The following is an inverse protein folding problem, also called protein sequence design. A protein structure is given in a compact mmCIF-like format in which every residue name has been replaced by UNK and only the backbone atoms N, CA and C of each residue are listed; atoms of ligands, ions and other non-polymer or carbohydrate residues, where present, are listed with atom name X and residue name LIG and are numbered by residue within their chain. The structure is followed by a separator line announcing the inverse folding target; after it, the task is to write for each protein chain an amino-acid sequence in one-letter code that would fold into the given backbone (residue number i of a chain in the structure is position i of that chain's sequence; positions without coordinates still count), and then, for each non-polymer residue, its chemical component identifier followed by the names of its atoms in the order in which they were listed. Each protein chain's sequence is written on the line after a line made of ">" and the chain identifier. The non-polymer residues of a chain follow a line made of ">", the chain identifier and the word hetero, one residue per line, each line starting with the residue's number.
data_IF_506812472502
#
_entry.id   IF_506812472502
#
_cell.length_a   1.000
_cell.length_b   1.000
_cell.length_c   1.000
_cell.angle_alpha   90.00
_cell.angle_beta   90.00
_cell.angle_gamma   90.00
#
_symmetry.space_group_name_H-M   'P 1'
#
loop_
_entity.id
_entity.type
_entity.pdbx_description
1 polymer ?
#
# COMPACT_ATOMS: atom_id res chain seq x y z
N UNK A 1 -4.22 -20.74 -0.86
CA UNK A 1 -4.77 -19.39 -0.33
C UNK A 1 -4.04 -18.59 0.50
N UNK A 2 -3.76 -19.50 1.59
CA UNK A 2 -3.62 -18.64 2.94
C UNK A 2 -1.98 -18.73 2.53
N UNK A 3 -1.23 -19.54 1.83
CA UNK A 3 0.25 -19.04 2.07
C UNK A 3 0.90 -18.39 1.16
N UNK A 4 0.06 -17.75 -0.01
CA UNK A 4 0.42 -16.48 -0.89
C UNK A 4 0.90 -15.28 0.08
N UNK A 5 1.93 -14.82 -0.77
CA UNK A 5 2.77 -13.77 -0.09
C UNK A 5 3.18 -12.79 -1.66
N UNK A 6 2.41 -11.77 -1.37
CA UNK A 6 2.35 -10.51 -2.58
C UNK A 6 3.49 -9.40 -2.09
N UNK A 7 4.29 -9.33 -2.54
CA UNK A 7 5.17 -8.00 -1.73
C UNK A 7 5.14 -6.75 -3.17
N UNK A 8 5.20 -5.85 -2.90
CA UNK A 8 4.96 -4.14 -3.70
C UNK A 8 6.55 -4.21 -4.26
N UNK A 9 7.75 -4.44 -3.82
CA UNK A 9 9.01 -4.73 -3.78
C UNK A 9 9.56 -5.99 -5.14
N UNK A 10 8.62 -6.93 -5.17
CA UNK A 10 8.78 -7.96 -6.08
C UNK A 10 8.49 -6.95 -7.48
N UNK A 11 9.29 -6.36 -8.34
CA UNK A 11 9.48 -5.77 -9.44
C UNK A 11 10.16 -6.03 -10.12
N UNK A 12 9.72 -6.44 -12.02
CA UNK A 12 10.99 -7.24 -12.68
C UNK A 12 11.09 -6.14 -13.41
N UNK A 13 12.45 -6.18 -14.13
CA UNK A 13 12.91 -5.06 -15.35
C UNK A 13 12.03 -4.27 -15.89
N UNK A 14 12.85 -2.93 -15.72
CA UNK A 14 11.02 -2.22 -16.44
C UNK A 14 10.21 -1.46 -15.41
N UNK A 15 10.26 -2.43 -14.46
CA UNK A 15 8.91 -1.80 -13.55
C UNK A 15 10.11 -0.79 -11.92
N UNK A 16 9.45 0.37 -11.11
CA UNK A 16 10.46 1.13 -10.69
C UNK A 16 9.59 1.37 -9.56
N UNK A 17 10.08 1.61 -8.00
CA UNK A 17 8.89 2.52 -7.20
C UNK A 17 8.99 3.81 -7.25
N UNK A 18 7.88 4.75 -6.77
CA UNK A 18 7.66 6.05 -7.11
C UNK A 18 7.63 6.64 -5.37
N UNK A 19 8.54 7.39 -5.37
CA UNK A 19 8.85 8.26 -4.23
C UNK A 19 7.76 8.62 -2.80
N UNK A 20 6.45 7.91 -3.51
CA UNK A 20 5.17 7.95 -2.90
C UNK A 20 5.36 7.26 -1.09
N UNK A 21 5.19 7.93 -0.38
CA UNK A 21 5.65 7.55 1.18
C UNK A 21 5.33 6.64 1.83
N UNK A 22 4.29 6.39 1.28
CA UNK A 22 2.98 4.91 1.57
C UNK A 22 3.56 3.77 0.86
N UNK A 23 4.32 3.92 -0.22
CA UNK A 23 4.95 3.32 -1.58
C UNK A 23 6.05 2.37 -0.82
N UNK A 24 6.68 3.52 -0.26
CA UNK A 24 8.27 2.99 0.03
C UNK A 24 8.29 2.32 1.53
N UNK A 25 7.54 2.50 2.31
CA UNK A 25 6.81 1.80 3.75
C UNK A 25 6.79 0.14 3.46
N UNK A 26 5.47 0.49 2.31
CA UNK A 26 5.39 -1.11 1.80
C UNK A 26 6.10 -1.96 1.02
N UNK A 27 7.27 -1.36 0.69
CA UNK A 27 8.53 -2.51 0.10
C UNK A 27 9.52 -3.14 1.04
N UNK A 28 9.21 -2.27 2.58
CA UNK A 28 10.36 -3.15 3.48
C UNK A 28 8.84 -3.63 4.50
N UNK A 29 8.00 -3.49 4.59
CA UNK A 29 6.50 -4.22 5.65
C UNK A 29 6.39 -5.45 5.40
N UNK A 30 5.83 -5.60 3.56
CA UNK A 30 5.69 -6.97 2.94
C UNK A 30 6.56 -8.16 3.49
N UNK A 31 7.71 -7.63 2.77
CA UNK A 31 8.76 -8.99 2.75
C UNK A 31 8.88 -9.45 4.65
N UNK A 32 9.10 -8.26 5.61
CA UNK A 32 8.85 -8.14 6.55
C UNK A 32 7.83 -9.51 7.13
N UNK A 33 6.55 -8.92 6.79
CA UNK A 33 5.54 -9.53 7.27
C UNK A 33 5.38 -11.35 6.96
N UNK A 34 5.85 -11.44 5.65
CA UNK A 34 5.57 -12.84 5.07
C UNK A 34 7.05 -13.67 5.86
N UNK A 35 8.37 -12.94 6.36
CA UNK A 35 9.25 -13.78 6.82
C UNK A 35 8.69 -14.38 8.70
N UNK A 36 7.39 -13.76 9.24
CA UNK A 36 7.40 -13.85 9.94
C UNK A 36 5.97 -14.47 9.78
N UNK A 37 5.03 -14.26 9.34
CA UNK A 37 3.97 -15.40 8.75
C UNK A 37 4.10 -16.39 8.38
N UNK A 38 5.08 -16.53 7.79
CA UNK A 38 5.24 -17.81 7.08
C UNK A 38 6.56 -18.52 6.98
N UNK A 39 7.53 -17.72 7.27
CA UNK A 39 8.93 -18.46 7.52
C UNK A 39 9.57 -17.75 6.34
N UNK A 40 10.96 -17.93 6.74
CA UNK A 40 12.20 -17.29 5.87
C UNK A 40 12.28 -17.54 4.30
N UNK A 41 11.89 -18.62 3.78
CA UNK A 41 11.67 -19.67 3.13
C UNK A 41 10.78 -19.75 2.18
N UNK A 42 9.90 -18.93 2.64
CA UNK A 42 8.38 -18.76 1.58
C UNK A 42 8.13 -18.54 0.63
N UNK A 43 9.43 -18.23 -0.15
CA UNK A 43 9.72 -17.96 -1.77
C UNK A 43 9.54 -19.23 -2.43
N UNK A 44 10.11 -20.43 -1.39
CA UNK A 44 10.20 -21.36 -1.82
C UNK A 44 9.06 -22.25 -2.15
N UNK A 45 7.91 -22.21 -1.84
CA UNK A 45 6.53 -22.68 -1.68
C UNK A 45 5.57 -22.38 -2.91
N UNK A 46 5.06 -23.45 -3.54
CA UNK A 46 4.40 -23.61 -5.05
C UNK A 46 3.87 -22.55 -5.39
N UNK A 47 3.42 -21.95 -4.69
CA UNK A 47 2.39 -20.69 -4.68
C UNK A 47 2.93 -19.53 -5.08
N UNK A 48 4.31 -19.18 -4.25
CA UNK A 48 4.89 -17.74 -4.52
C UNK A 48 6.03 -18.73 -5.36
N UNK A 49 6.80 -19.62 -5.33
CA UNK A 49 8.02 -19.57 -6.00
C UNK A 49 8.14 -19.28 -7.38
N UNK A 50 9.03 -18.44 -8.40
CA UNK A 50 9.16 -17.96 -9.63
C UNK A 50 8.72 -18.92 -10.60
N UNK A 51 8.21 -19.04 -11.86
CA UNK A 51 8.74 -19.75 -13.11
C UNK A 51 9.17 -19.51 -13.59
N UNK A 52 10.46 -18.88 -13.62
CA UNK A 52 11.89 -18.61 -14.18
C UNK A 52 12.79 -18.90 -13.51
N UNK A 53 14.05 -18.93 -14.11
CA UNK A 53 15.31 -19.46 -13.02
C UNK A 53 15.73 -17.93 -12.29
N UNK A 54 15.82 -19.52 -10.91
CA UNK A 54 16.40 -18.53 -9.86
C UNK A 54 17.97 -18.63 -9.61
N UNK A 55 18.98 -17.86 -9.36
CA UNK A 55 20.23 -18.29 -8.75
C UNK A 55 20.20 -16.92 -7.67
N UNK A 56 20.59 -17.86 -6.62
CA UNK A 56 21.10 -16.47 -5.84
C UNK A 56 21.85 -17.52 -4.72
N UNK A 57 22.50 -16.55 -3.31
CA UNK A 57 23.25 -17.54 -2.66
C UNK A 57 22.54 -17.28 -1.39
N UNK A 58 21.02 -17.30 -1.18
CA UNK A 58 20.27 -17.37 -0.25
C UNK A 58 20.44 -19.04 0.40
N UNK A 59 21.09 -19.16 1.62
CA UNK A 59 21.06 -20.86 1.99
C UNK A 59 20.31 -20.70 3.54
N UNK A 60 19.87 -22.24 3.85
CA UNK A 60 19.35 -22.49 5.55
C UNK A 60 17.90 -21.47 5.20
N UNK A 61 17.45 -21.22 6.77
CA UNK A 61 16.49 -21.21 7.28
C UNK A 61 15.93 -22.07 7.75
N UNK A 62 14.87 -21.85 8.39
CA UNK A 62 13.80 -22.39 8.80
C UNK A 62 13.24 -23.05 7.63
N UNK A 63 12.75 -24.29 7.53
CA UNK A 63 11.54 -25.26 6.35
C UNK A 63 12.84 -25.22 4.84
N UNK A 64 13.74 -25.56 4.94
CA UNK A 64 14.89 -25.23 3.58
C UNK A 64 14.24 -26.38 2.85
N UNK A 65 13.40 -26.63 2.15
CA UNK A 65 13.08 -28.30 1.54
C UNK A 65 13.58 -28.35 0.04
N UNK A 66 14.05 -27.43 -0.71
CA UNK A 66 14.40 -27.04 -2.34
C UNK A 66 15.55 -27.29 -2.77
N UNK A 67 16.17 -28.77 -1.64
CA UNK A 67 17.89 -28.70 -1.86
C UNK A 67 18.89 -27.84 -1.57
N UNK A 68 18.69 -26.67 -1.31
CA UNK A 68 19.86 -25.67 -0.65
C UNK A 68 20.72 -25.09 -1.47
N UNK A 69 20.98 -25.49 -2.72
CA UNK A 69 21.70 -24.94 -3.96
C UNK A 69 22.86 -26.04 -3.78
N UNK A 70 22.72 -27.38 -3.30
CA UNK A 70 23.94 -28.10 -2.77
C UNK A 70 25.12 -28.01 -2.66
N UNK A 71 26.05 -28.18 -2.86
CA UNK A 71 27.18 -27.73 -2.72
C UNK A 71 28.06 -26.61 -3.22
N UNK A 72 26.82 -26.03 -4.11
CA UNK A 72 27.77 -24.53 -4.21
C UNK A 72 28.00 -23.77 -3.11
N UNK A 73 29.06 -22.89 -3.74
CA UNK A 73 29.49 -21.48 -3.40
C UNK A 73 28.42 -20.46 -2.59
N UNK A 74 28.49 -20.14 -1.64
CA UNK A 74 27.78 -19.08 -0.95
C UNK A 74 28.05 -17.57 -0.81
N UNK A 75 29.51 -17.27 -2.21
CA UNK A 75 30.21 -15.76 -1.46
C UNK A 75 30.22 -15.40 -3.17
N UNK A 76 30.40 -13.91 -3.21
CA UNK A 76 30.48 -13.29 -4.20
C UNK A 76 31.29 -12.28 -3.84
N UNK A 77 32.29 -12.37 -4.60
CA UNK A 77 33.07 -12.16 -5.82
C UNK A 77 33.19 -14.00 -5.35
N UNK A 78 33.57 -14.59 -6.75
CA UNK A 78 34.01 -16.03 -6.35
C UNK A 78 35.08 -16.18 -7.81
N UNK A 79 35.98 -17.31 -7.90
CA UNK A 79 36.39 -17.57 -9.03
C UNK A 79 35.80 -18.82 -9.96
N UNK A 80 34.41 -19.31 -9.12
CA UNK A 80 33.73 -20.66 -9.61
C UNK A 80 32.68 -21.09 -10.21
N UNK A 81 32.17 -19.52 -10.53
CA UNK A 81 30.99 -19.53 -10.93
C UNK A 81 29.83 -18.83 -10.01
N UNK A 82 28.28 -18.88 -10.44
CA UNK A 82 27.09 -18.57 -9.28
C UNK A 82 26.45 -17.44 -10.24
N UNK A 83 26.04 -16.93 -9.14
CA UNK A 83 24.77 -15.52 -9.45
C UNK A 83 25.83 -14.57 -9.63
N UNK A 84 25.40 -14.46 -10.60
CA UNK A 84 26.21 -12.51 -10.86
C UNK A 84 24.89 -11.11 -11.10
N UNK A 85 25.86 -10.36 -10.53
CA UNK A 85 24.95 -9.26 -10.96
C UNK A 85 25.39 -8.65 -12.56
N UNK A 86 23.90 -8.41 -13.12
CA UNK A 86 23.62 -7.91 -14.45
C UNK A 86 23.28 -6.38 -14.54
N UNK A 87 24.74 -5.38 -14.99
CA UNK A 87 24.32 -3.88 -14.72
C UNK A 87 23.44 -3.50 -15.75
N UNK A 88 22.76 -4.58 -16.59
CA UNK A 88 22.25 -4.16 -17.73
C UNK A 88 20.42 -3.74 -17.09
N UNK A 89 20.45 -4.33 -15.74
CA UNK A 89 18.86 -3.84 -14.78
C UNK A 89 19.23 -3.56 -14.28
N UNK A 90 20.40 -1.94 -14.34
CA UNK A 90 20.39 -0.76 -13.03
C UNK A 90 19.43 -0.53 -13.33
N UNK A 91 18.70 0.46 -12.37
CA UNK A 91 17.69 1.52 -12.26
C UNK A 91 18.09 2.63 -12.91
N UNK A 92 17.75 3.52 -13.44
CA UNK A 92 18.40 5.10 -13.68
C UNK A 92 18.18 5.52 -12.49
N UNK A 93 19.29 6.82 -12.46
CA UNK A 93 19.13 7.57 -11.20
C UNK A 93 17.87 8.83 -10.78
N UNK A 94 17.40 8.84 -9.82
CA UNK A 94 16.34 9.56 -9.17
C UNK A 94 17.36 10.60 -8.80
N UNK A 95 17.05 11.73 -9.35
CA UNK A 95 17.61 13.54 -8.77
C UNK A 95 16.67 13.42 -7.39
N UNK A 96 17.51 13.71 -6.40
CA UNK A 96 17.04 14.08 -5.02
C UNK A 96 17.41 15.68 -4.71
N UNK A 97 16.78 16.77 -4.07
CA UNK A 97 16.85 18.06 -3.52
C UNK A 97 16.05 17.75 -2.41
N UNK A 98 16.71 19.21 -1.90
CA UNK A 98 16.63 19.11 -0.34
C UNK A 98 17.03 18.82 0.72
N UNK A 99 16.72 19.07 2.47
CA UNK A 99 17.58 18.01 3.59
C UNK A 99 16.77 16.86 3.88
N UNK A 100 16.96 16.28 4.75
CA UNK A 100 16.78 15.04 5.34
C UNK A 100 15.87 15.13 6.60
N UNK A 101 14.45 15.46 6.56
CA UNK A 101 13.91 15.91 7.53
C UNK A 101 12.23 15.16 7.29
N UNK A 102 11.58 15.69 8.34
CA UNK A 102 10.29 15.00 8.43
C UNK A 102 9.43 15.76 7.74
N UNK A 103 9.23 16.10 6.80
CA UNK A 103 8.15 16.96 6.30
C UNK A 103 6.91 16.97 6.15
N UNK A 104 6.01 17.96 7.16
CA UNK A 104 4.85 18.26 7.28
C UNK A 104 4.03 17.59 5.42
N UNK A 105 3.02 16.74 5.53
CA UNK A 105 2.22 16.47 4.51
C UNK A 105 1.26 17.59 4.08
N UNK A 106 0.84 17.97 5.37
CA UNK A 106 -0.64 18.68 5.57
C UNK A 106 -0.12 19.73 5.15
N UNK A 107 1.54 20.44 4.05
CA UNK A 107 0.94 21.73 3.21
C UNK A 107 0.36 21.56 2.04
N UNK A 108 0.04 20.55 1.42
CA UNK A 108 -0.94 19.87 0.48
C UNK A 108 -2.56 19.87 1.06
N UNK A 109 -2.65 21.13 0.67
CA UNK A 109 -4.31 21.45 2.07
C UNK A 109 -5.63 20.81 0.69
N UNK A 110 -5.32 20.09 0.01
CA UNK A 110 -6.48 19.98 -1.05
C UNK A 110 -6.85 18.27 -0.88
N UNK A 111 -7.85 18.55 0.51
CA UNK A 111 -8.18 17.00 0.92
C UNK A 111 -9.76 16.73 0.18
N UNK A 112 -10.16 17.97 -0.72
CA UNK A 112 -12.32 17.79 -0.75
C UNK A 112 -12.08 17.92 -2.42
N UNK A 113 -11.56 18.49 -3.03
CA UNK A 113 -11.95 18.57 -4.44
C UNK A 113 -12.03 17.31 -5.01
N UNK A 114 -10.85 16.29 -4.49
CA UNK A 114 -11.75 14.48 -5.56
C UNK A 114 -12.22 14.32 -5.23
N UNK A 115 -12.95 14.16 -3.83
CA UNK A 115 -14.26 13.16 -3.47
C UNK A 115 -15.53 14.38 -3.62
N UNK A 116 -15.19 15.71 -3.39
CA UNK A 116 -16.19 16.25 -4.41
C UNK A 116 -16.55 15.95 -5.60
N UNK A 117 -15.85 16.30 -6.62
CA UNK A 117 -15.96 15.80 -7.94
C UNK A 117 -16.39 14.37 -8.30
N UNK A 118 -15.80 13.13 -7.60
CA UNK A 118 -16.43 11.87 -7.26
C UNK A 118 -17.99 12.09 -7.00
N UNK A 119 -18.13 12.87 -5.91
CA UNK A 119 -19.83 12.93 -5.43
C UNK A 119 -20.22 13.14 -6.83
N UNK A 120 -20.06 14.35 -7.37
CA UNK A 120 -20.82 14.98 -8.49
C UNK A 120 -21.21 14.46 -9.61
N UNK A 121 -20.17 13.25 -9.97
CA UNK A 121 -20.23 12.45 -10.54
C UNK A 121 -21.31 11.59 -10.67
N UNK A 122 -21.73 10.96 -9.50
CA UNK A 122 -23.17 10.55 -8.96
C UNK A 122 -24.12 10.96 -9.51
N UNK A 123 -24.63 9.85 -9.86
CA UNK A 123 -26.49 10.28 -10.18
C UNK A 123 -27.10 10.24 -8.10
N UNK A 124 -28.18 10.54 -8.52
CA UNK A 124 -28.79 11.07 -7.33
C UNK A 124 -29.21 9.72 -6.60
N UNK A 125 -29.51 8.27 -7.32
CA UNK A 125 -29.68 7.41 -6.37
C UNK A 125 -28.68 6.46 -5.61
N UNK A 126 -27.17 7.00 -6.49
CA UNK A 126 -25.79 6.80 -6.42
C UNK A 126 -25.89 7.54 -4.70
N UNK A 127 -25.84 8.58 -4.89
CA UNK A 127 -25.62 9.59 -3.97
C UNK A 127 -26.31 9.03 -2.97
N UNK A 128 -27.96 9.10 -2.94
CA UNK A 128 -28.38 8.25 -1.94
C UNK A 128 -28.19 7.29 -1.04
N UNK A 129 -27.81 6.20 -2.15
CA UNK A 129 -26.91 5.14 -1.49
C UNK A 129 -25.78 5.15 -0.38
N UNK A 130 -25.01 6.34 -0.97
CA UNK A 130 -23.55 6.52 -0.29
C UNK A 130 -23.74 7.38 0.88
N UNK A 131 -24.75 7.84 1.09
CA UNK A 131 -25.17 8.72 1.92
C UNK A 131 -25.72 7.66 3.16
N UNK A 132 -27.06 6.98 2.84
CA UNK A 132 -27.30 5.72 3.49
C UNK A 132 -25.90 4.57 4.07
N UNK A 133 -25.16 3.87 3.34
CA UNK A 133 -24.22 3.47 3.70
C UNK A 133 -23.11 4.33 5.18
N UNK A 134 -23.31 5.48 4.92
CA UNK A 134 -22.08 6.55 6.00
C UNK A 134 -23.13 6.63 7.33
N UNK A 135 -24.27 6.80 7.05
CA UNK A 135 -25.20 6.96 8.32
C UNK A 135 -25.16 5.69 8.60
N UNK A 136 -25.52 4.20 8.24
CA UNK A 136 -25.57 3.47 8.85
C UNK A 136 -24.28 3.06 9.35
N UNK A 137 -23.17 3.26 8.77
CA UNK A 137 -21.63 2.86 9.45
C UNK A 137 -21.14 4.16 10.95
N UNK A 138 -22.44 5.18 10.91
CA UNK A 138 -22.40 6.03 11.87
C UNK A 138 -23.16 5.65 13.31
N UNK A 139 -23.47 4.97 13.30
CA UNK A 139 -24.46 4.70 14.32
C UNK A 139 -23.83 4.11 15.41
N UNK A 140 -24.21 5.02 16.85
CA UNK A 140 -23.76 4.37 18.06
C UNK A 140 -21.91 5.29 18.04
N UNK A 141 -21.54 6.31 16.84
CA UNK A 141 -20.74 6.98 17.02
C UNK A 141 -20.94 8.57 17.75
N UNK A 142 -20.03 8.54 18.93
CA UNK A 142 -20.16 9.96 19.44
C UNK A 142 -20.45 11.71 18.53
N UNK A 143 -21.34 11.77 18.88
CA UNK A 143 -21.96 13.24 18.12
C UNK A 143 -20.86 14.20 17.42
N UNK A 144 -19.82 14.48 18.79
CA UNK A 144 -18.63 15.28 18.27
C UNK A 144 -18.04 14.59 16.95
N UNK A 145 -18.17 13.38 16.65
CA UNK A 145 -17.00 12.64 15.77
C UNK A 145 -18.15 13.09 14.68
N UNK A 146 -19.50 12.64 14.57
CA UNK A 146 -20.19 12.91 13.74
C UNK A 146 -20.25 14.43 13.17
N UNK A 147 -20.25 15.53 13.94
CA UNK A 147 -20.60 16.30 13.30
C UNK A 147 -19.25 17.03 12.61
N UNK A 148 -17.96 16.76 12.72
CA UNK A 148 -16.63 16.77 12.53
C UNK A 148 -16.24 16.04 11.19
N UNK A 149 -16.76 15.19 10.95
CA UNK A 149 -17.11 14.31 9.51
C UNK A 149 -17.87 14.76 8.74
N UNK A 150 -19.29 15.19 9.61
CA UNK A 150 -20.18 16.22 8.72
C UNK A 150 -19.04 17.19 7.96
N UNK A 151 -18.45 18.42 8.60
CA UNK A 151 -18.13 19.03 8.13
C UNK A 151 -16.61 18.97 7.34
N UNK A 152 -16.14 17.70 7.20
CA UNK A 152 -15.00 17.23 5.81
C UNK A 152 -16.05 16.72 4.58
N UNK A 153 -17.27 16.47 4.82
CA UNK A 153 -18.62 15.82 3.98
C UNK A 153 -18.89 17.58 3.35
N UNK A 154 -19.15 18.08 3.82
CA UNK A 154 -19.48 19.75 3.23
C UNK A 154 -18.33 20.21 2.79
N UNK A 155 -17.02 20.17 3.82
CA UNK A 155 -15.76 21.20 2.32
C UNK A 155 -15.76 20.08 1.06
N UNK A 156 -16.26 18.74 1.23
CA UNK A 156 -16.01 18.49 -0.65
C UNK A 156 -17.23 18.34 -1.43
N UNK A 157 -18.37 18.44 -0.79
CA UNK A 157 -19.58 19.28 -1.36
C UNK A 157 -20.71 19.41 -0.83
N UNK A 158 -21.57 20.72 -0.25
CA UNK A 158 -22.57 20.89 0.47
C UNK A 158 -24.12 20.25 0.45
N UNK A 159 -23.98 19.88 -0.54
CA UNK A 159 -25.33 18.75 -0.59
C UNK A 159 -24.70 17.33 -0.70
N UNK A 160 -23.74 16.67 -0.11
CA UNK A 160 -23.00 15.79 0.50
C UNK A 160 -22.94 16.03 1.81
N UNK A 161 -22.55 16.65 2.82
CA UNK A 161 -22.60 17.18 4.36
C UNK A 161 -23.79 17.45 4.58
N UNK A 162 -24.79 18.24 3.75
CA UNK A 162 -26.23 18.08 4.14
C UNK A 162 -27.41 16.97 3.88
N UNK A 163 -26.34 16.07 3.14
CA UNK A 163 -27.36 14.57 3.26
C UNK A 163 -26.96 13.89 4.49
N UNK A 164 -26.19 13.78 4.67
CA UNK A 164 -25.84 12.74 5.52
C UNK A 164 -25.53 13.23 7.13
N UNK A 165 -26.05 14.53 7.11
CA UNK A 165 -26.18 15.51 8.57
C UNK A 165 -27.95 14.80 8.79
N UNK A 166 -28.51 15.38 7.78
CA UNK A 166 -30.25 14.98 7.89
C UNK A 166 -30.57 13.50 8.19
N UNK A 167 -29.92 13.19 7.69
CA UNK A 167 -30.35 11.47 7.34
C UNK A 167 -29.61 10.93 8.97
N UNK A 168 -28.47 11.83 9.67
CA UNK A 168 -28.14 11.35 11.34
C UNK A 168 -29.19 11.84 11.80
N UNK A 169 -30.21 12.77 11.66
CA UNK A 169 -30.28 13.62 12.60
C UNK A 169 -29.71 14.72 13.21
N UNK A 170 -29.02 15.23 12.36
CA UNK A 170 -28.38 16.28 12.69
C UNK A 170 -28.82 17.99 12.29
N UNK A 171 -29.93 18.60 12.57
CA UNK A 171 -30.38 19.28 11.56
C UNK A 171 -29.61 20.58 12.21
N UNK A 172 -28.63 21.40 11.59
CA UNK A 172 -28.17 22.83 11.90
C UNK A 172 -26.88 22.72 12.55
N UNK A 173 -25.50 22.77 11.66
CA UNK A 173 -24.36 23.11 12.21
C UNK A 173 -23.97 24.05 12.34
N UNK A 174 -24.76 25.34 11.93
CA UNK A 174 -24.29 26.68 12.56
C UNK A 174 -23.29 26.96 11.53
N UNK A 175 -22.73 26.54 10.94
CA UNK A 175 -21.51 26.69 9.57
C UNK A 175 -21.91 27.05 8.38
#
# INVERSE_FOLDING_TARGET
>A
VEQSAFGPGNLPPGFGASPDRMLQARLQAYPDAHRYRIGVNHGALDVNKPRCPVHTYQRDGQTRFDGNGGATLVYQPNSFGGAEDDISYSEPPLRIDGDADRYDHRVDSNHYTQAGDLFRLMDGAAQQRLIDNIVGAMQGVPREIQERQIAHFTNADPAYGAGVAKDLGIEDLGI
#
